data_IF_215899858912
#
_entry.id   IF_215899858912
#
_cell.length_a   1.000
_cell.length_b   1.000
_cell.length_c   1.000
_cell.angle_alpha   90.00
_cell.angle_beta   90.00
_cell.angle_gamma   90.00
#
_symmetry.space_group_name_H-M   'P 1'
#
loop_
_entity.id
_entity.type
_entity.pdbx_description
1 polymer ?
#
# COMPACT_ATOMS: atom_id res chain seq x y z
N UNK A 1 -11.13 -35.41 -45.95
CA UNK A 1 -10.40 -34.57 -45.69
C UNK A 1 -9.37 -35.12 -44.62
N UNK A 2 -8.28 -36.10 -44.63
CA UNK A 2 -7.78 -36.71 -43.53
C UNK A 2 -6.70 -35.29 -42.86
N UNK A 3 -6.78 -35.79 -41.59
CA UNK A 3 -6.72 -34.93 -40.12
C UNK A 3 -5.26 -33.95 -40.13
N UNK A 4 -5.33 -33.08 -39.98
CA UNK A 4 -4.62 -32.23 -40.02
C UNK A 4 -3.52 -32.95 -38.21
N UNK A 5 -2.60 -33.15 -38.07
CA UNK A 5 -1.84 -34.06 -37.10
C UNK A 5 -2.21 -33.32 -35.90
N UNK A 6 -2.66 -33.70 -34.89
CA UNK A 6 -3.01 -32.80 -33.39
C UNK A 6 -1.61 -32.07 -32.60
N UNK A 7 -0.38 -32.31 -33.20
CA UNK A 7 0.40 -31.86 -32.68
C UNK A 7 1.13 -30.99 -34.01
N UNK A 8 0.09 -29.93 -34.48
CA UNK A 8 0.34 -29.03 -35.42
C UNK A 8 -0.72 -28.01 -34.87
N UNK A 9 -1.51 -28.49 -34.69
CA UNK A 9 -2.63 -27.90 -33.75
C UNK A 9 -2.39 -27.56 -32.58
N UNK A 10 -1.68 -28.45 -31.60
CA UNK A 10 -0.50 -28.14 -30.24
C UNK A 10 0.58 -26.82 -30.74
N UNK A 11 1.40 -27.06 -31.54
CA UNK A 11 2.02 -26.14 -32.51
C UNK A 11 1.55 -24.79 -32.43
N UNK A 12 0.87 -24.44 -33.66
CA UNK A 12 -0.48 -23.50 -33.32
C UNK A 12 -0.78 -22.31 -32.35
N UNK A 13 -1.23 -23.14 -31.49
CA UNK A 13 -2.01 -22.68 -29.85
C UNK A 13 -1.44 -22.08 -28.99
N UNK A 14 0.07 -22.84 -29.31
CA UNK A 14 1.35 -22.66 -28.50
C UNK A 14 1.97 -21.52 -28.78
N UNK A 15 2.80 -21.42 -30.35
CA UNK A 15 2.95 -20.58 -30.89
C UNK A 15 1.83 -19.18 -31.18
N UNK A 16 0.78 -19.43 -31.08
CA UNK A 16 -0.53 -17.83 -31.00
C UNK A 16 -0.15 -16.98 -29.80
N UNK A 17 0.40 -18.07 -28.54
CA UNK A 17 -0.37 -17.91 -27.01
C UNK A 17 1.20 -17.32 -27.00
N UNK A 18 2.40 -17.90 -27.52
CA UNK A 18 4.13 -17.18 -26.85
C UNK A 18 3.25 -15.99 -28.14
N UNK A 19 3.51 -15.54 -29.33
CA UNK A 19 3.29 -14.00 -29.84
C UNK A 19 2.11 -13.23 -29.04
N UNK A 20 1.17 -13.56 -28.52
CA UNK A 20 0.18 -12.69 -27.86
C UNK A 20 0.73 -12.34 -26.52
N UNK A 21 1.35 -13.32 -25.78
CA UNK A 21 2.24 -12.90 -24.54
C UNK A 21 2.90 -11.82 -24.56
N UNK A 22 3.98 -12.08 -25.93
CA UNK A 22 4.86 -11.16 -26.60
C UNK A 22 4.56 -9.71 -26.81
N UNK A 23 3.36 -9.73 -27.23
CA UNK A 23 2.72 -8.65 -27.49
C UNK A 23 2.20 -7.73 -26.58
N UNK A 24 1.63 -8.56 -25.57
CA UNK A 24 0.97 -8.03 -24.17
C UNK A 24 2.22 -7.27 -23.60
N UNK A 25 3.25 -7.88 -22.82
CA UNK A 25 4.24 -7.72 -22.33
C UNK A 25 4.98 -6.20 -23.27
N UNK A 26 5.17 -6.36 -24.44
CA UNK A 26 5.23 -5.23 -25.13
C UNK A 26 4.79 -4.00 -24.95
N UNK A 27 3.10 -4.30 -25.09
CA UNK A 27 2.21 -3.26 -25.01
C UNK A 27 2.54 -2.74 -23.07
N UNK A 28 2.76 -3.32 -22.42
CA UNK A 28 2.53 -2.88 -20.86
C UNK A 28 3.69 -1.84 -20.62
N UNK A 29 5.03 -2.63 -21.20
CA UNK A 29 6.56 -2.10 -21.21
C UNK A 29 6.13 -0.50 -21.79
N UNK A 30 5.70 -0.57 -22.87
CA UNK A 30 5.51 1.10 -23.46
C UNK A 30 4.52 1.47 -22.88
N UNK A 31 3.75 1.34 -22.29
CA UNK A 31 2.83 1.74 -21.87
C UNK A 31 3.27 2.38 -20.04
N UNK A 32 4.02 1.86 -19.31
CA UNK A 32 5.02 2.48 -18.40
C UNK A 32 5.55 3.28 -18.77
N UNK A 33 6.64 3.45 -19.89
CA UNK A 33 7.47 4.28 -20.50
C UNK A 33 6.89 5.20 -21.03
N UNK A 34 5.58 5.48 -21.18
CA UNK A 34 4.69 6.53 -22.02
C UNK A 34 4.09 7.15 -20.30
N UNK A 35 3.97 6.78 -19.22
CA UNK A 35 3.58 7.24 -18.18
C UNK A 35 4.66 8.02 -16.71
N UNK A 36 6.05 6.98 -16.97
CA UNK A 36 6.81 7.51 -15.83
C UNK A 36 7.99 8.30 -16.70
N UNK A 37 8.29 9.77 -16.25
CA UNK A 37 8.97 10.41 -16.66
C UNK A 37 10.00 10.83 -15.90
N UNK A 38 11.01 9.71 -16.02
CA UNK A 38 12.48 10.23 -15.26
C UNK A 38 13.50 11.05 -15.15
N UNK A 39 13.75 11.72 -14.28
CA UNK A 39 14.57 12.86 -14.18
C UNK A 39 15.81 12.83 -13.52
N UNK A 40 17.08 13.33 -13.36
CA UNK A 40 18.09 13.39 -12.43
C UNK A 40 18.09 14.76 -11.89
N UNK A 41 19.06 14.59 -10.99
CA UNK A 41 19.02 15.90 -10.00
C UNK A 41 20.98 15.18 -9.43
N UNK A 42 21.57 16.14 -10.09
CA UNK A 42 22.44 16.12 -9.95
C UNK A 42 23.62 16.61 -8.47
N UNK A 43 22.82 17.86 -8.20
CA UNK A 43 23.10 18.37 -6.87
C UNK A 43 22.07 19.04 -6.43
N UNK A 44 21.35 18.34 -5.41
CA UNK A 44 20.16 18.74 -4.71
C UNK A 44 20.34 20.71 -4.13
N UNK A 45 21.85 21.11 -3.80
CA UNK A 45 21.76 22.69 -3.19
C UNK A 45 22.45 23.19 -4.47
N UNK A 46 22.11 23.20 -5.72
CA UNK A 46 22.75 24.19 -6.71
C UNK A 46 21.59 24.80 -6.79
N UNK A 47 21.91 26.43 -6.51
CA UNK A 47 20.85 27.54 -7.00
C UNK A 47 20.08 27.46 -8.25
N UNK A 48 20.90 26.94 -9.16
CA UNK A 48 19.73 27.00 -10.25
C UNK A 48 19.89 25.29 -10.84
N UNK A 49 19.97 24.57 -9.90
CA UNK A 49 19.92 22.92 -10.17
C UNK A 49 18.39 23.11 -11.32
N UNK A 50 18.79 22.40 -12.36
CA UNK A 50 17.50 21.97 -12.95
C UNK A 50 17.41 20.04 -12.88
N UNK A 51 16.53 19.68 -13.01
CA UNK A 51 16.26 18.49 -13.41
C UNK A 51 16.52 17.98 -15.06
N UNK A 52 17.60 17.01 -15.04
CA UNK A 52 17.87 16.71 -16.64
C UNK A 52 17.33 15.33 -16.75
N UNK A 53 16.33 15.28 -18.25
CA UNK A 53 15.63 13.99 -18.59
C UNK A 53 17.01 12.90 -18.88
N UNK A 54 16.23 11.78 -17.99
CA UNK A 54 16.94 10.52 -18.40
C UNK A 54 16.76 10.19 -19.77
N UNK A 55 17.99 9.35 -20.38
CA UNK A 55 17.72 9.08 -21.72
C UNK A 55 17.32 7.63 -21.37
N UNK A 56 16.28 6.57 -20.67
CA UNK A 56 16.16 5.20 -20.44
C UNK A 56 16.84 4.64 -21.76
N UNK A 57 16.73 4.41 -22.80
CA UNK A 57 17.45 3.61 -23.74
C UNK A 57 18.69 3.16 -23.70
N UNK A 58 19.32 4.79 -22.97
CA UNK A 58 21.13 4.88 -22.72
C UNK A 58 21.96 3.80 -21.64
N UNK A 59 20.30 3.74 -20.55
CA UNK A 59 20.27 2.98 -19.66
C UNK A 59 20.33 1.41 -19.67
N UNK A 60 19.39 1.35 -20.33
CA UNK A 60 19.33 0.24 -20.89
C UNK A 60 20.12 -0.55 -21.78
N UNK A 61 20.99 0.04 -22.80
CA UNK A 61 21.80 -0.10 -23.59
C UNK A 61 23.33 -0.08 -23.00
N UNK A 62 23.53 0.28 -21.77
CA UNK A 62 24.65 0.86 -21.17
C UNK A 62 25.48 1.84 -22.24
N UNK A 63 24.81 2.88 -22.82
CA UNK A 63 25.54 3.29 -23.44
C UNK A 63 25.79 4.72 -23.05
N UNK A 64 25.08 5.05 -22.29
CA UNK A 64 24.93 6.53 -21.18
C UNK A 64 26.56 6.79 -20.98
N UNK A 65 26.68 7.64 -20.50
CA UNK A 65 28.29 8.26 -19.58
C UNK A 65 28.17 9.35 -18.53
N UNK A 66 28.31 9.37 -17.28
CA UNK A 66 28.25 10.29 -16.15
C UNK A 66 27.37 9.67 -15.61
N UNK A 67 26.75 10.63 -14.36
CA UNK A 67 25.57 10.33 -13.77
C UNK A 67 24.85 10.57 -14.25
N UNK A 68 23.21 9.44 -14.14
CA UNK A 68 23.19 8.46 -13.27
C UNK A 68 23.77 7.25 -14.20
N UNK A 69 23.58 7.11 -15.61
CA UNK A 69 24.23 6.30 -15.93
C UNK A 69 25.34 5.24 -16.04
N UNK A 70 26.48 5.91 -15.38
CA UNK A 70 27.69 5.23 -15.04
C UNK A 70 28.51 5.28 -13.73
N UNK A 71 27.59 6.70 -12.63
CA UNK A 71 28.28 6.82 -11.28
C UNK A 71 27.92 5.75 -10.34
N UNK A 72 29.03 5.48 -9.95
CA UNK A 72 28.33 4.27 -8.44
C UNK A 72 27.59 4.41 -7.19
N UNK A 73 27.60 6.08 -7.11
CA UNK A 73 26.66 6.96 -6.12
C UNK A 73 24.92 6.59 -6.68
N UNK A 74 25.04 6.94 -8.03
CA UNK A 74 24.09 6.78 -8.70
C UNK A 74 22.98 5.01 -9.19
N UNK A 75 23.73 4.35 -8.92
CA UNK A 75 23.82 2.86 -9.00
C UNK A 75 22.48 2.18 -8.74
N UNK A 76 21.71 2.67 -7.50
CA UNK A 76 20.16 2.25 -7.22
C UNK A 76 19.54 2.76 -7.91
N UNK A 77 19.73 3.96 -8.15
CA UNK A 77 18.84 5.11 -9.11
C UNK A 77 18.51 4.69 -10.03
N UNK A 78 20.02 4.53 -10.74
CA UNK A 78 19.72 3.90 -12.31
C UNK A 78 19.08 2.67 -12.42
N UNK A 79 19.23 1.78 -11.36
CA UNK A 79 18.39 0.59 -11.39
C UNK A 79 16.81 0.18 -10.89
N UNK A 80 16.54 1.40 -10.31
CA UNK A 80 15.19 1.66 -10.59
C UNK A 80 14.48 1.88 -11.71
N UNK A 81 15.08 2.74 -12.79
CA UNK A 81 14.92 2.94 -14.26
C UNK A 81 14.95 1.79 -15.22
N UNK A 82 16.11 0.98 -15.24
CA UNK A 82 16.40 -0.29 -15.44
C UNK A 82 15.26 -1.45 -14.74
N UNK A 83 14.89 -1.03 -14.15
CA UNK A 83 13.85 -2.48 -13.59
C UNK A 83 12.08 -2.21 -13.87
N UNK A 84 12.05 -1.11 -13.86
CA UNK A 84 10.83 -0.41 -14.36
C UNK A 84 10.56 -0.20 -15.90
N UNK A 85 11.77 -0.51 -17.09
CA UNK A 85 11.80 0.13 -18.31
C UNK A 85 12.16 -1.22 -19.19
N UNK A 86 11.88 -2.18 -18.37
CA UNK A 86 12.42 -3.57 -18.96
C UNK A 86 13.57 -4.08 -19.29
N UNK A 87 14.75 -3.63 -18.62
CA UNK A 87 15.62 -4.21 -17.97
C UNK A 87 16.20 -5.01 -16.68
N UNK A 88 16.70 -5.83 -16.65
CA UNK A 88 16.98 -6.99 -15.46
C UNK A 88 18.13 -6.10 -14.36
N UNK A 89 17.70 -6.21 -13.39
CA UNK A 89 18.66 -6.10 -12.13
C UNK A 89 18.55 -7.49 -10.91
N UNK A 90 19.95 -7.63 -10.99
CA UNK A 90 20.44 -8.43 -9.92
C UNK A 90 19.81 -8.61 -8.57
N UNK A 91 19.04 -9.70 -8.18
CA UNK A 91 18.60 -9.81 -6.71
C UNK A 91 17.02 -9.10 -6.77
N UNK A 92 16.62 -8.62 -8.08
CA UNK A 92 15.39 -8.20 -7.99
C UNK A 92 13.98 -8.88 -8.89
N UNK A 93 12.66 -8.74 -8.43
CA UNK A 93 11.77 -9.10 -9.01
C UNK A 93 11.18 -8.41 -9.92
N UNK A 94 12.24 -7.70 -10.98
CA UNK A 94 11.85 -6.82 -12.22
C UNK A 94 10.46 -7.02 -13.10
N UNK A 95 10.03 -8.30 -13.18
CA UNK A 95 8.92 -8.55 -13.66
C UNK A 95 7.49 -8.21 -13.13
N UNK A 96 7.33 -8.86 -11.30
CA UNK A 96 6.38 -8.46 -10.83
C UNK A 96 6.47 -6.97 -10.48
N UNK A 97 7.54 -6.18 -10.30
CA UNK A 97 7.25 -4.94 -10.16
C UNK A 97 6.68 -3.83 -11.34
N UNK A 98 7.11 -4.53 -12.49
CA UNK A 98 6.81 -4.10 -13.78
C UNK A 98 5.02 -4.06 -13.72
N UNK A 99 4.90 -5.00 -13.52
CA UNK A 99 2.77 -5.63 -12.71
C UNK A 99 2.46 -4.65 -11.85
N UNK A 100 3.31 -4.78 -10.89
CA UNK A 100 2.58 -3.74 -9.88
C UNK A 100 2.35 -2.33 -10.32
N UNK A 101 3.68 -1.80 -11.31
CA UNK A 101 3.32 -0.32 -11.26
C UNK A 101 2.86 -0.07 -12.41
N UNK A 102 2.08 -1.21 -13.38
CA UNK A 102 1.35 -1.00 -14.22
C UNK A 102 -0.01 -0.66 -13.82
N UNK A 103 -0.55 -1.72 -12.74
CA UNK A 103 -2.19 -1.45 -12.06
C UNK A 103 -2.14 -0.48 -11.44
N UNK A 104 -0.97 -0.34 -10.59
CA UNK A 104 -1.10 1.29 -10.08
C UNK A 104 -0.81 2.57 -11.16
N UNK A 105 -0.35 2.57 -12.47
CA UNK A 105 -0.88 3.74 -13.46
C UNK A 105 -1.91 3.98 -14.06
N UNK A 106 -2.25 2.52 -14.09
CA UNK A 106 -3.82 2.48 -14.52
C UNK A 106 -5.09 2.64 -13.80
N UNK A 107 -4.90 3.43 -12.80
CA UNK A 107 -5.79 3.94 -11.82
C UNK A 107 -6.66 4.94 -12.58
N UNK A 108 -5.26 5.89 -12.33
CA UNK A 108 -5.55 7.16 -12.86
C UNK A 108 -5.55 7.52 -14.59
N UNK A 109 -4.32 6.61 -14.94
CA UNK A 109 -3.85 7.16 -16.56
C UNK A 109 -3.19 8.12 -16.74
N UNK A 110 -2.53 9.17 -15.33
CA UNK A 110 -1.95 10.02 -15.19
C UNK A 110 -0.56 9.53 -15.49
N UNK A 111 0.40 10.53 -16.50
CA UNK A 111 1.92 10.96 -16.12
C UNK A 111 2.47 11.01 -14.34
N UNK A 112 3.56 10.07 -14.08
CA UNK A 112 4.50 10.99 -13.08
C UNK A 112 5.68 10.93 -13.14
N UNK A 113 6.26 12.04 -12.64
CA UNK A 113 7.60 12.63 -12.32
C UNK A 113 8.31 11.79 -11.69
N UNK A 114 9.49 11.38 -11.96
CA UNK A 114 10.39 10.14 -11.20
C UNK A 114 11.74 11.35 -10.95
N UNK A 115 11.73 12.14 -10.04
CA UNK A 115 13.11 12.93 -9.76
C UNK A 115 13.61 11.70 -8.84
N UNK A 116 15.05 11.54 -9.19
CA UNK A 116 16.20 10.75 -9.01
C UNK A 116 17.46 11.68 -8.58
N UNK A 117 17.51 11.82 -7.17
CA UNK A 117 18.34 12.48 -6.53
C UNK A 117 19.66 12.01 -6.01
N UNK A 118 20.93 12.57 -6.56
CA UNK A 118 22.26 12.61 -5.75
C UNK A 118 22.50 13.19 -4.99
N UNK A 119 22.16 12.74 -3.52
CA UNK A 119 22.39 13.50 -2.20
C UNK A 119 23.46 12.92 -1.90
N UNK A 120 24.22 11.58 -2.30
CA UNK A 120 25.43 10.86 -1.34
C UNK A 120 26.31 11.65 -1.07
N UNK A 121 26.72 12.75 -1.44
CA UNK A 121 27.95 13.40 -1.27
C UNK A 121 27.96 14.27 0.17
N UNK A 122 26.49 15.27 0.41
CA UNK A 122 26.27 15.83 1.11
C UNK A 122 24.83 16.11 1.33
N UNK A 123 24.62 16.59 2.72
CA UNK A 123 23.06 16.77 3.29
C UNK A 123 22.87 17.76 2.30
N UNK A 124 21.23 17.69 2.16
CA UNK A 124 20.49 18.98 1.63
C UNK A 124 20.91 20.06 2.59
N UNK A 125 20.99 21.00 2.10
CA UNK A 125 21.10 22.62 2.78
C UNK A 125 20.06 23.31 2.55
N UNK A 126 19.74 23.75 1.42
CA UNK A 126 18.90 24.81 0.66
C UNK A 126 17.25 24.27 1.51
N UNK A 127 16.99 25.83 1.76
CA UNK A 127 15.41 25.88 2.43
C UNK A 127 14.31 26.22 1.08
N UNK A 128 14.57 25.84 -0.04
CA UNK A 128 13.83 25.65 -0.68
C UNK A 128 13.66 24.00 -1.34
N UNK A 129 13.40 23.38 -0.95
CA UNK A 129 13.26 21.68 -1.24
C UNK A 129 12.50 21.60 -2.56
N UNK A 130 11.35 22.86 -2.46
CA UNK A 130 10.35 22.74 -3.31
C UNK A 130 10.18 22.91 -5.31
N UNK A 131 11.46 22.86 -5.62
CA UNK A 131 11.59 22.25 -6.75
C UNK A 131 11.27 20.93 -7.75
N UNK A 132 11.49 20.06 -6.59
CA UNK A 132 12.09 18.55 -6.72
C UNK A 132 10.86 18.18 -5.72
N UNK A 133 9.56 18.55 -5.09
CA UNK A 133 8.83 18.07 -4.19
C UNK A 133 9.12 16.69 -3.53
N UNK A 134 10.49 17.32 -2.60
CA UNK A 134 11.62 16.28 -1.81
C UNK A 134 11.32 16.30 -0.58
N UNK A 135 11.27 15.30 0.49
CA UNK A 135 10.88 15.09 2.00
C UNK A 135 12.52 14.65 2.24
N UNK A 136 12.39 15.78 3.27
CA UNK A 136 13.98 15.80 3.69
C UNK A 136 14.03 14.84 5.12
N UNK A 137 14.62 13.53 5.23
CA UNK A 137 14.58 13.36 7.08
C UNK A 137 16.29 12.93 7.07
N UNK A 138 16.80 13.18 7.92
CA UNK A 138 18.23 13.52 8.55
C UNK A 138 19.09 14.41 7.32
N UNK A 139 18.53 15.16 7.04
CA UNK A 139 19.34 16.24 5.80
C UNK A 139 19.87 15.52 4.62
N UNK A 140 19.03 13.99 4.19
CA UNK A 140 18.95 13.58 2.77
C UNK A 140 17.51 13.44 2.24
N UNK A 141 17.40 13.12 0.99
CA UNK A 141 15.91 13.22 0.38
C UNK A 141 15.27 11.40 0.81
N UNK A 142 14.67 11.24 1.19
CA UNK A 142 13.90 10.17 1.74
C UNK A 142 12.82 10.19 0.84
N UNK A 143 12.41 8.53 0.28
CA UNK A 143 11.49 8.78 -0.42
C UNK A 143 10.09 9.00 -0.44
N UNK A 144 9.08 9.88 -1.32
CA UNK A 144 8.16 9.84 -0.92
C UNK A 144 7.49 10.95 -2.20
N UNK A 145 6.54 10.76 -2.55
CA UNK A 145 5.47 11.36 -3.79
C UNK A 145 4.83 12.30 -2.94
N UNK A 146 4.49 13.10 -4.37
CA UNK A 146 2.90 14.08 -4.51
C UNK A 146 2.36 14.34 -5.63
N UNK A 147 0.73 14.11 -4.67
CA UNK A 147 -0.17 13.98 -6.11
C UNK A 147 0.21 14.94 -6.75
N UNK A 148 -0.39 14.95 -8.25
CA UNK A 148 -0.89 15.62 -9.46
C UNK A 148 -2.22 15.99 -9.49
N UNK A 149 -2.73 17.51 -9.86
CA UNK A 149 -3.85 17.66 -10.50
C UNK A 149 -3.88 17.84 -11.83
N UNK A 150 -5.13 18.58 -12.41
CA UNK A 150 -5.44 18.26 -14.01
C UNK A 150 -4.09 19.26 -13.92
N UNK A 151 -3.81 20.18 -13.78
CA UNK A 151 -2.64 21.24 -14.22
C UNK A 151 -1.03 21.31 -13.82
N UNK A 152 -1.08 20.13 -12.68
CA UNK A 152 0.47 19.90 -12.38
C UNK A 152 0.42 18.27 -12.25
N UNK A 153 1.45 18.04 -12.51
CA UNK A 153 1.70 16.39 -12.95
C UNK A 153 1.94 15.84 -11.08
N UNK A 154 1.89 14.50 -11.23
CA UNK A 154 1.96 13.74 -9.89
C UNK A 154 3.91 13.55 -9.81
N UNK A 155 4.72 13.67 -8.52
CA UNK A 155 5.59 13.65 -8.30
C UNK A 155 6.19 12.51 -7.20
N UNK A 156 6.94 11.67 -7.91
CA UNK A 156 8.23 10.78 -6.69
C UNK A 156 9.54 11.18 -6.88
N UNK A 157 9.90 11.47 -5.18
CA UNK A 157 12.01 11.66 -5.24
C UNK A 157 12.29 10.52 -4.54
N UNK A 158 13.02 10.29 -4.37
CA UNK A 158 14.51 9.55 -4.24
C UNK A 158 15.64 9.70 -4.61
N UNK A 159 16.17 9.66 -2.77
CA UNK A 159 17.49 10.25 -3.24
C UNK A 159 19.12 9.00 -2.58
N UNK A 160 19.75 9.15 -3.65
CA UNK A 160 20.95 7.87 -3.26
C UNK A 160 21.46 7.79 -1.69
N UNK A 161 20.94 8.66 -1.08
CA UNK A 161 22.03 8.82 0.29
C UNK A 161 20.74 6.89 0.87
N UNK A 162 19.79 7.83 1.06
CA UNK A 162 18.74 6.36 1.75
C UNK A 162 18.91 5.15 1.07
N UNK A 163 18.78 5.04 0.00
CA UNK A 163 18.82 3.86 -1.02
C UNK A 163 20.12 3.35 -0.91
N UNK A 164 22.06 3.78 -0.65
CA UNK A 164 22.96 3.03 -0.53
C UNK A 164 23.58 3.01 0.12
N UNK A 165 23.23 3.39 1.88
CA UNK A 165 23.87 3.38 3.11
C UNK A 165 22.60 2.88 4.17
N UNK A 166 21.73 2.73 3.92
CA UNK A 166 20.31 2.93 4.84
C UNK A 166 20.11 1.15 5.34
N UNK A 167 19.53 0.64 6.36
CA UNK A 167 19.26 -0.42 6.66
C UNK A 167 17.42 -0.79 6.58
N UNK A 168 17.23 0.36 6.39
CA UNK A 168 15.43 0.45 6.00
C UNK A 168 15.39 0.36 4.42
N UNK A 169 16.37 -0.36 3.86
CA UNK A 169 16.19 -0.83 2.59
C UNK A 169 17.19 -2.44 2.56
N UNK A 170 16.98 -3.63 3.38
CA UNK A 170 17.79 -4.72 3.03
C UNK A 170 18.33 -5.55 1.93
N UNK A 171 16.90 -4.87 1.08
CA UNK A 171 17.55 -5.38 -0.23
C UNK A 171 16.70 -4.43 -1.71
N UNK A 172 17.43 -4.96 -2.65
CA UNK A 172 16.64 -4.23 -4.36
C UNK A 172 15.06 -3.90 -3.76
N UNK A 173 14.54 -5.05 -3.82
CA UNK A 173 13.15 -5.39 -3.69
C UNK A 173 12.21 -4.32 -2.79
N UNK A 174 12.71 -4.32 -1.45
CA UNK A 174 12.35 -3.23 -0.91
C UNK A 174 12.49 -2.00 -0.99
N UNK A 175 13.46 -1.37 -2.02
CA UNK A 175 13.63 0.05 -2.49
C UNK A 175 12.47 -0.21 -3.91
N UNK A 176 11.73 -1.05 -4.43
CA UNK A 176 10.97 -1.48 -5.75
C UNK A 176 10.08 -1.10 -4.85
N UNK A 177 9.55 -2.12 -3.70
CA UNK A 177 8.33 -2.17 -2.83
C UNK A 177 7.88 -0.56 -2.09
N UNK A 178 8.95 0.15 -1.80
CA UNK A 178 8.65 1.67 -1.42
C UNK A 178 7.98 2.24 -2.92
N UNK A 179 9.07 2.40 -3.70
CA UNK A 179 8.49 2.77 -5.37
C UNK A 179 6.84 2.79 -5.44
N UNK A 180 6.55 1.11 -5.52
CA UNK A 180 5.25 0.90 -5.79
C UNK A 180 4.29 1.45 -4.31
N UNK A 181 4.94 2.04 -2.85
CA UNK A 181 3.99 2.40 -1.91
C UNK A 181 3.88 3.87 -2.34
N UNK A 182 4.78 4.75 -2.91
CA UNK A 182 4.77 6.37 -3.01
C UNK A 182 3.79 6.25 -4.58
N UNK A 183 4.70 5.06 -5.48
CA UNK A 183 3.53 5.31 -6.54
C UNK A 183 2.03 5.74 -6.61
N UNK A 184 1.43 4.44 -5.18
CA UNK A 184 -0.12 4.62 -5.29
C UNK A 184 -0.82 5.80 -4.36
N UNK A 185 0.45 6.50 -3.86
CA UNK A 185 -0.05 7.86 -3.75
C UNK A 185 -0.32 9.54 -4.63
N UNK A 186 0.77 8.73 -5.75
CA UNK A 186 0.48 9.63 -6.37
C UNK A 186 -0.64 9.70 -7.24
N UNK A 187 -1.72 8.81 -7.22
CA UNK A 187 -2.69 8.24 -8.08
C UNK A 187 -3.62 8.69 -7.37
N UNK A 188 -4.18 9.44 -6.04
CA UNK A 188 -4.85 10.67 -5.55
C UNK A 188 -6.15 11.28 -6.84
N UNK A 189 -6.89 11.40 -6.83
CA UNK A 189 -7.63 12.04 -7.99
C UNK A 189 -8.27 13.42 -7.23
N UNK A 190 -7.87 13.59 -6.01
CA UNK A 190 -8.15 14.61 -5.26
C UNK A 190 -8.20 16.00 -5.50
N UNK A 191 -8.95 17.28 -5.87
CA UNK A 191 -9.18 18.08 -6.74
C UNK A 191 -7.99 19.63 -6.23
N UNK A 192 -8.07 18.96 -4.53
CA UNK A 192 -7.07 19.87 -3.54
C UNK A 192 -5.32 19.79 -3.61
N UNK A 193 -4.50 20.00 -3.50
CA UNK A 193 -3.56 19.76 -2.39
C UNK A 193 -3.40 19.33 -1.31
N UNK A 194 -4.32 20.40 -0.55
CA UNK A 194 -3.98 21.08 0.19
C UNK A 194 -4.58 20.07 1.63
N UNK A 195 -5.09 19.22 1.79
CA UNK A 195 -5.79 17.36 2.24
C UNK A 195 -4.61 16.37 2.17
N UNK A 196 -3.96 17.16 1.63
CA UNK A 196 -2.37 15.76 1.90
C UNK A 196 -1.45 16.85 2.60
N UNK A 197 -1.06 17.87 2.83
CA UNK A 197 -0.10 18.99 3.41
C UNK A 197 -0.39 19.86 4.47
N UNK A 198 -1.77 19.90 4.58
CA UNK A 198 -2.08 20.61 5.72
C UNK A 198 -1.33 20.15 7.33
N UNK A 199 -0.99 20.44 8.17
CA UNK A 199 -0.45 20.60 9.50
C UNK A 199 -0.72 19.71 10.26
N UNK A 200 -1.49 18.36 10.00
CA UNK A 200 -2.13 17.46 11.52
C UNK A 200 -2.13 16.25 10.71
N UNK A 201 -1.44 15.95 9.67
CA UNK A 201 -2.29 13.87 9.11
C UNK A 201 -2.09 12.73 9.73
N UNK A 202 -0.95 12.79 10.20
CA UNK A 202 -0.42 11.83 11.40
C UNK A 202 -0.31 12.06 12.32
N UNK A 203 -0.92 12.95 13.52
CA UNK A 203 -1.16 13.78 14.45
C UNK A 203 -0.16 14.67 14.75
N UNK A 204 -0.39 15.08 16.30
CA UNK A 204 -0.03 16.43 16.79
C UNK A 204 1.72 16.62 16.71
N UNK A 205 2.25 15.14 16.27
CA UNK A 205 3.99 15.52 16.05
C UNK A 205 4.56 15.86 14.28
N UNK A 206 2.68 15.01 13.39
CA UNK A 206 3.56 15.65 12.52
C UNK A 206 4.07 14.27 11.51
N UNK A 207 4.66 13.06 12.54
CA UNK A 207 5.40 12.12 12.39
C UNK A 207 4.80 10.67 11.64
N UNK A 208 4.63 10.17 10.61
CA UNK A 208 4.06 8.63 10.30
C UNK A 208 4.46 7.84 11.10
N UNK A 209 4.04 6.80 11.63
CA UNK A 209 4.00 5.85 12.22
C UNK A 209 3.13 4.19 11.89
N UNK A 210 4.21 3.46 11.04
CA UNK A 210 3.34 2.50 10.47
C UNK A 210 2.49 1.47 11.68
N UNK A 211 2.22 2.01 13.06
CA UNK A 211 1.96 1.35 14.22
C UNK A 211 0.85 2.37 14.47
N UNK A 212 0.76 3.25 14.42
CA UNK A 212 -0.43 4.23 14.85
C UNK A 212 -1.74 3.70 14.31
N UNK A 213 -2.88 4.49 15.09
CA UNK A 213 -4.19 4.09 14.99
C UNK A 213 -4.20 5.90 14.19
N UNK A 214 -4.77 5.94 12.83
CA UNK A 214 -4.33 7.52 12.34
C UNK A 214 -5.40 8.28 12.58
N UNK A 215 -5.44 8.97 13.03
CA UNK A 215 -6.53 10.42 13.26
C UNK A 215 -7.33 10.34 12.11
N UNK A 216 -7.44 10.13 11.15
CA UNK A 216 -7.67 10.55 9.84
C UNK A 216 -8.19 9.41 8.79
N UNK A 217 -9.01 8.79 9.05
CA UNK A 217 -9.63 7.79 8.52
C UNK A 217 -9.42 7.73 6.30
N UNK A 218 -9.18 8.92 5.95
CA UNK A 218 -8.65 9.53 4.65
C UNK A 218 -7.21 8.76 4.50
N UNK A 219 -6.66 9.16 5.83
CA UNK A 219 -5.20 8.80 5.97
C UNK A 219 -5.30 7.53 5.78
N UNK A 220 -5.13 6.93 6.42
CA UNK A 220 -5.65 5.41 7.22
C UNK A 220 -5.74 4.88 5.70
N UNK A 221 -7.03 5.31 4.76
CA UNK A 221 -7.35 4.36 3.56
C UNK A 221 -5.91 4.84 2.37
N UNK A 222 -5.31 6.31 2.26
CA UNK A 222 -4.14 6.33 1.71
C UNK A 222 -2.98 5.44 2.04
N UNK A 223 -2.84 5.35 3.20
CA UNK A 223 -1.41 4.41 3.27
C UNK A 223 -1.60 3.29 3.38
N UNK A 224 -2.93 2.96 3.67
CA UNK A 224 -3.27 1.41 3.28
C UNK A 224 -3.15 0.83 1.81
N UNK A 225 -3.95 1.81 1.07
CA UNK A 225 -3.27 1.14 -0.25
C UNK A 225 -2.32 1.20 -0.87
N UNK A 226 -1.38 1.86 -0.07
CA UNK A 226 0.00 2.36 -0.52
C UNK A 226 0.80 1.03 0.02
N UNK A 227 0.45 0.83 1.40
CA UNK A 227 1.29 -0.44 1.86
C UNK A 227 0.89 -1.45 1.23
N UNK A 228 -0.85 -1.71 1.10
CA UNK A 228 -0.97 -2.95 -0.16
C UNK A 228 -0.15 -3.20 -1.15
N UNK A 229 0.10 -2.16 -1.85
CA UNK A 229 0.81 -2.18 -3.24
C UNK A 229 2.36 -2.47 -3.14
N UNK A 230 2.85 -2.25 -2.22
CA UNK A 230 4.05 -2.63 -1.44
C UNK A 230 4.42 -3.94 -1.27
N UNK A 231 3.12 -4.71 -0.66
CA UNK A 231 2.92 -6.10 -0.24
C UNK A 231 2.93 -7.08 -1.36
N UNK A 232 2.34 -6.23 -2.38
CA UNK A 232 2.04 -6.76 -3.45
C UNK A 232 3.46 -7.46 -4.46
N UNK A 233 4.06 -6.29 -4.52
CA UNK A 233 5.69 -6.04 -4.78
C UNK A 233 6.76 -7.40 -3.61
N UNK A 234 6.92 -7.02 -2.72
CA UNK A 234 7.62 -7.78 -1.23
C UNK A 234 7.14 -7.89 -0.26
N UNK A 235 6.25 -9.57 -0.43
CA UNK A 235 5.70 -10.04 0.11
C UNK A 235 6.29 -10.30 2.01
N UNK A 236 7.22 -9.75 2.11
CA UNK A 236 8.27 -10.19 3.03
C UNK A 236 7.81 -8.67 4.29
N UNK A 237 7.55 -8.36 3.62
CA UNK A 237 6.97 -6.72 4.54
C UNK A 237 5.24 -7.35 5.10
N UNK A 238 4.08 -8.05 4.24
CA UNK A 238 3.57 -8.83 4.44
C UNK A 238 3.67 -9.64 5.66
N UNK A 239 4.66 -10.09 5.45
CA UNK A 239 4.79 -11.40 6.41
C UNK A 239 5.35 -10.54 8.08
N UNK A 240 6.29 -9.94 7.47
CA UNK A 240 5.93 -8.72 8.87
C UNK A 240 4.83 -8.30 9.74
N UNK A 241 4.06 -7.85 8.83
CA UNK A 241 2.61 -7.06 8.78
C UNK A 241 2.20 -8.31 9.90
N UNK A 242 1.72 -9.44 9.05
CA UNK A 242 1.25 -10.62 10.11
C UNK A 242 1.72 -11.36 10.71
N UNK A 243 3.11 -10.79 10.84
CA UNK A 243 3.43 -11.52 12.31
C UNK A 243 3.42 -10.30 13.42
N UNK A 244 3.41 -9.00 13.41
CA UNK A 244 2.61 -7.85 14.32
C UNK A 244 1.46 -8.30 14.86
N UNK A 245 0.72 -8.87 13.75
CA UNK A 245 -0.90 -8.88 14.03
C UNK A 245 -1.18 -9.98 15.28
N UNK A 246 -0.49 -11.21 14.62
CA UNK A 246 -0.20 -12.63 14.98
C UNK A 246 0.18 -12.47 16.73
N UNK A 247 1.34 -12.05 16.86
CA UNK A 247 2.09 -12.13 18.06
C UNK A 247 1.30 -10.61 18.64
N UNK A 248 0.36 -10.09 18.58
CA UNK A 248 -0.49 -9.35 19.70
C UNK A 248 0.18 -8.03 19.87
N UNK A 249 0.92 -7.67 18.63
CA UNK A 249 1.88 -6.39 18.63
C UNK A 249 0.91 -5.27 19.23
N UNK A 250 1.99 -4.02 19.52
CA UNK A 250 1.16 -2.28 19.82
C UNK A 250 0.61 -1.81 18.78
N UNK A 251 -0.42 -0.71 19.12
CA UNK A 251 -0.52 0.07 18.19
C UNK A 251 -0.79 1.40 19.37
N UNK A 252 -0.31 2.43 18.77
CA UNK A 252 0.35 3.40 19.23
C UNK A 252 -1.00 4.76 18.95
N UNK A 253 -1.87 5.35 19.83
CA UNK A 253 -3.01 5.98 19.73
C UNK A 253 -2.75 7.22 20.50
N UNK A 254 -2.81 8.62 20.35
CA UNK A 254 -2.59 10.31 20.44
C UNK A 254 -2.90 10.24 21.50
N UNK A 255 -2.44 10.56 22.65
CA UNK A 255 -2.81 11.23 24.15
C UNK A 255 -3.84 12.40 23.80
N UNK A 256 -3.57 13.48 22.58
CA UNK A 256 -4.09 14.79 22.51
C UNK A 256 -4.46 14.69 20.98
N UNK A 257 -5.47 14.99 21.04
CA UNK A 257 -6.16 16.10 19.58
C UNK A 257 -5.26 16.69 18.58
N UNK A 258 -4.74 16.58 17.55
CA UNK A 258 -4.45 17.68 16.92
C UNK A 258 -5.15 18.33 16.65
N UNK A 259 -4.74 19.67 16.85
CA UNK A 259 -5.32 21.16 16.18
C UNK A 259 -6.12 21.17 15.24
N UNK A 260 -7.31 21.25 14.91
CA UNK A 260 -7.66 21.21 13.28
C UNK A 260 -8.91 20.55 13.15
N UNK A 261 -8.85 18.78 13.67
CA UNK A 261 -9.79 17.50 13.51
C UNK A 261 -11.02 18.49 14.29
N UNK A 262 -11.78 17.96 13.59
CA UNK A 262 -13.45 18.74 14.35
C UNK A 262 -14.35 17.69 14.79
N UNK A 263 -14.54 16.26 14.53
CA UNK A 263 -14.77 14.92 13.97
C UNK A 263 -14.31 13.80 13.66
N UNK A 264 -14.29 12.85 14.80
CA UNK A 264 -14.44 11.53 14.39
C UNK A 264 -12.43 11.03 14.37
N UNK A 265 -11.98 11.69 15.68
CA UNK A 265 -11.14 11.13 16.21
C UNK A 265 -11.24 10.25 17.51
N UNK A 266 -10.58 9.01 17.23
CA UNK A 266 -10.41 8.65 18.70
C UNK A 266 -9.62 8.83 19.48
N UNK A 267 -10.07 9.80 20.50
CA UNK A 267 -9.73 10.30 21.52
C UNK A 267 -8.70 9.17 22.52
N UNK A 268 -7.32 9.26 22.71
CA UNK A 268 -7.05 8.01 24.27
C UNK A 268 -8.19 8.34 25.30
N UNK A 269 -8.03 9.44 25.54
CA UNK A 269 -9.62 9.53 26.34
C UNK A 269 -10.43 8.14 26.50
N UNK A 270 -11.07 7.81 25.23
CA UNK A 270 -12.14 7.01 25.68
C UNK A 270 -11.64 5.46 25.21
N UNK A 271 -10.43 5.31 25.14
CA UNK A 271 -9.81 4.11 25.36
C UNK A 271 -9.49 3.83 27.38
N UNK A 272 -8.80 4.71 27.55
CA UNK A 272 -8.83 5.41 29.44
C UNK A 272 -10.25 4.97 29.89
N UNK A 273 -11.37 5.87 29.54
CA UNK A 273 -12.90 5.83 29.83
C UNK A 273 -13.12 4.72 29.64
N UNK A 274 -13.54 3.58 28.70
CA UNK A 274 -13.52 2.11 28.22
C UNK A 274 -12.29 0.84 29.26
N UNK A 275 -11.55 1.36 30.08
CA UNK A 275 -10.68 0.50 30.81
C UNK A 275 -9.67 -0.28 30.09
N UNK A 276 -9.60 0.28 28.66
CA UNK A 276 -8.33 -0.58 27.89
C UNK A 276 -6.82 -0.05 28.56
N UNK A 277 -6.02 -1.42 29.32
CA UNK A 277 -4.77 -0.93 30.07
C UNK A 277 -3.80 -0.64 28.83
N UNK A 278 -3.21 0.96 29.00
CA UNK A 278 -2.12 1.06 28.33
C UNK A 278 -0.81 0.41 28.77
N UNK A 279 -0.33 0.50 28.23
CA UNK A 279 1.37 -0.29 27.88
C UNK A 279 2.23 0.85 28.69
N UNK A 280 2.44 0.81 29.95
CA UNK A 280 3.46 1.85 30.13
C UNK A 280 4.81 1.48 30.71
N UNK A 281 5.33 0.37 30.84
CA UNK A 281 6.93 -0.70 31.09
C UNK A 281 6.43 -1.92 30.90
N UNK A 282 7.99 -2.48 30.12
CA UNK A 282 8.37 -3.62 29.87
C UNK A 282 8.70 -3.54 28.19
N UNK A 283 8.81 -5.05 27.75
CA UNK A 283 9.55 -4.89 26.02
C UNK A 283 9.17 -3.97 25.58
N UNK A 284 7.67 -3.65 24.85
CA UNK A 284 7.30 -3.43 23.76
C UNK A 284 7.23 -1.88 24.43
N UNK A 285 6.75 -1.31 25.53
CA UNK A 285 7.58 0.30 25.70
C UNK A 285 8.70 0.65 25.80
N UNK A 286 9.65 0.00 25.90
CA UNK A 286 11.70 -0.14 25.70
C UNK A 286 11.79 -0.14 24.52
N UNK A 287 10.88 -0.92 23.53
CA UNK A 287 11.33 -1.33 22.16
C UNK A 287 10.58 0.40 21.36
N UNK A 288 9.56 0.73 21.62
CA UNK A 288 8.90 1.96 21.48
C UNK A 288 9.66 3.40 21.83
N UNK A 289 10.02 3.21 23.32
CA UNK A 289 11.10 4.25 22.57
C UNK A 289 12.17 4.19 22.21
N UNK A 290 13.15 3.17 22.20
CA UNK A 290 14.26 3.01 21.17
C UNK A 290 14.19 3.69 19.93
N UNK A 291 12.96 3.11 19.32
CA UNK A 291 12.46 3.14 18.38
C UNK A 291 12.40 5.28 17.95
N UNK A 292 11.50 5.22 18.54
CA UNK A 292 11.55 6.47 18.23
C UNK A 292 11.60 7.79 19.44
N UNK A 293 12.27 7.19 20.83
CA UNK A 293 12.73 8.39 21.36
C UNK A 293 11.78 8.55 23.18
N UNK A 294 12.88 8.99 23.99
CA UNK A 294 11.92 8.88 25.09
C UNK A 294 10.81 9.67 25.17
N UNK A 295 10.87 11.03 24.50
CA UNK A 295 10.07 11.84 24.37
C UNK A 295 8.42 11.71 23.96
N UNK A 296 8.45 10.73 23.06
CA UNK A 296 6.81 10.45 22.32
C UNK A 296 6.05 9.70 23.31
N UNK A 297 6.55 8.49 24.22
CA UNK A 297 5.77 8.11 24.76
C UNK A 297 4.82 8.67 26.17
N UNK A 298 5.06 10.14 25.95
CA UNK A 298 4.49 11.34 26.58
C UNK A 298 3.43 11.76 25.50
N UNK A 299 3.57 11.42 23.83
CA UNK A 299 2.35 11.95 23.36
C UNK A 299 1.27 10.93 22.48
N UNK A 300 1.89 9.61 22.46
CA UNK A 300 0.96 8.75 22.58
C UNK A 300 0.59 7.97 23.92
N UNK A 301 -0.39 7.25 23.79
CA UNK A 301 -0.82 5.70 24.50
C UNK A 301 -0.51 4.67 23.64
N UNK A 302 0.43 3.47 24.12
CA UNK A 302 0.56 1.88 23.35
C UNK A 302 -0.71 1.06 24.03
N UNK A 303 -1.08 0.66 23.24
CA UNK A 303 -2.18 -0.17 23.36
C UNK A 303 -1.83 -2.07 22.63
N UNK A 304 -1.65 -2.91 23.06
CA UNK A 304 -2.09 -4.16 22.28
C UNK A 304 -3.55 -4.39 21.60
N UNK A 305 -2.83 -5.08 20.27
CA UNK A 305 -4.14 -5.05 19.26
C UNK A 305 -5.49 -5.44 19.63
N UNK A 306 -4.97 -6.76 20.69
CA UNK A 306 -6.18 -7.92 21.19
C UNK A 306 -6.64 -7.05 22.32
N UNK A 307 -6.30 -5.61 22.75
CA UNK A 307 -7.03 -5.00 23.68
C UNK A 307 -7.97 -3.76 23.42
N UNK A 308 -7.95 -3.79 21.98
CA UNK A 308 -8.26 -2.64 21.16
C UNK A 308 -10.00 -3.07 20.32
N UNK A 309 -11.05 -1.97 20.47
CA UNK A 309 -12.30 -2.15 20.13
C UNK A 309 -11.88 -2.37 18.47
N UNK A 310 -12.78 -2.60 17.56
CA UNK A 310 -12.60 -2.93 16.03
C UNK A 310 -12.54 -1.93 15.76
N UNK A 311 -13.36 -0.58 16.34
CA UNK A 311 -13.89 0.74 15.29
C UNK A 311 -12.29 1.13 15.47
N UNK A 312 -11.36 1.03 16.38
CA UNK A 312 -10.09 1.55 16.24
C UNK A 312 -9.10 0.94 15.61
N UNK A 313 -8.95 -0.59 15.43
CA UNK A 313 -8.05 -1.28 14.51
C UNK A 313 -8.15 -0.64 13.10
N UNK A 314 -9.22 -0.40 12.70
CA UNK A 314 -9.88 -0.26 11.16
C UNK A 314 -9.12 0.91 10.79
N UNK A 315 -8.38 1.62 11.96
CA UNK A 315 -7.77 3.21 11.81
C UNK A 315 -6.49 2.74 11.59
N UNK A 316 -5.57 1.57 11.68
CA UNK A 316 -4.57 1.35 11.10
C UNK A 316 -4.65 0.53 9.71
N UNK A 317 -3.49 1.54 9.27
CA UNK A 317 -3.10 1.21 7.83
C UNK A 317 -2.39 0.06 7.35
N UNK A 318 -1.60 -1.04 8.50
CA UNK A 318 -1.49 -2.17 8.47
C UNK A 318 -2.62 -2.82 8.37
N UNK A 319 -3.57 -3.28 8.53
CA UNK A 319 -4.89 -3.77 9.20
C UNK A 319 -5.52 -3.37 7.77
N UNK A 320 -5.52 -2.43 6.94
CA UNK A 320 -6.23 -2.31 6.09
C UNK A 320 -5.73 -2.60 4.52
N UNK A 321 -4.19 -2.48 4.66
CA UNK A 321 -2.96 -3.31 3.84
C UNK A 321 -3.01 -4.56 3.98
N UNK A 322 -3.66 -5.25 5.05
CA UNK A 322 -3.25 -6.69 5.28
C UNK A 322 -4.50 -7.34 4.89
N UNK A 323 -5.90 -6.63 4.80
CA UNK A 323 -7.00 -6.91 4.50
C UNK A 323 -6.76 -6.98 2.72
N UNK A 324 -6.40 -5.93 2.43
CA UNK A 324 -6.58 -5.86 0.56
C UNK A 324 -5.56 -7.13 0.35
N UNK A 325 -4.46 -6.66 0.85
CA UNK A 325 -3.12 -7.96 0.55
C UNK A 325 -3.77 -9.55 0.74
N UNK A 326 -4.33 -10.08 1.69
CA UNK A 326 -5.38 -11.04 1.59
C UNK A 326 -6.22 -11.16 0.61
N UNK A 327 -7.00 -10.40 0.37
CA UNK A 327 -7.74 -10.35 -0.19
C UNK A 327 -7.58 -10.34 -1.89
N UNK A 328 -6.69 -9.57 -2.29
CA UNK A 328 -5.88 -10.05 -3.66
C UNK A 328 -5.57 -11.39 -4.00
N UNK A 329 -4.84 -11.92 -2.99
CA UNK A 329 -3.68 -13.28 -3.17
C UNK A 329 -4.67 -14.21 -3.10
N UNK A 330 -6.01 -14.34 -2.39
CA UNK A 330 -7.22 -15.35 -2.67
C UNK A 330 -8.39 -15.55 -3.51
N UNK A 331 -8.27 -13.90 -3.92
CA UNK A 331 -9.08 -13.49 -4.88
C UNK A 331 -8.29 -13.46 -6.50
N UNK A 332 -8.00 -11.95 -6.52
CA UNK A 332 -7.66 -10.87 -7.87
C UNK A 332 -6.79 -10.32 -7.23
N UNK A 333 -5.83 -9.65 -7.55
CA UNK A 333 -5.61 -8.00 -7.54
C UNK A 333 -5.55 -7.09 -8.18
N UNK A 334 -5.98 -7.63 -9.36
CA UNK A 334 -6.63 -6.84 -10.71
C UNK A 334 -8.08 -6.57 -9.81
N UNK A 335 -8.63 -6.97 -9.36
CA UNK A 335 -10.03 -6.66 -8.81
C UNK A 335 -10.24 -5.71 -7.70
N UNK A 336 -9.06 -6.02 -6.61
CA UNK A 336 -8.36 -4.84 -5.50
C UNK A 336 -8.15 -3.38 -6.55
N UNK A 337 -7.19 -3.28 -7.41
CA UNK A 337 -7.02 -2.15 -8.19
C UNK A 337 -8.36 -1.97 -8.96
N UNK A 338 -9.52 -1.97 -9.42
CA UNK A 338 -10.48 -1.77 -10.01
C UNK A 338 -10.98 -1.25 -9.01
N UNK A 339 -11.40 -1.84 -7.48
CA UNK A 339 -12.30 -1.64 -6.73
C UNK A 339 -11.24 -0.08 -6.19
N UNK A 340 -10.28 0.14 -5.62
CA UNK A 340 -9.38 0.91 -5.70
C UNK A 340 -9.78 2.45 -6.84
N UNK A 341 -9.99 2.19 -8.29
CA UNK A 341 -10.41 2.43 -8.89
C UNK A 341 -11.58 3.66 -9.21
N UNK A 342 -12.61 2.58 -8.52
CA UNK A 342 -13.86 2.91 -8.80
C UNK A 342 -14.12 4.03 -7.39
N UNK A 343 -13.43 3.34 -6.32
CA UNK A 343 -13.56 4.48 -5.42
C UNK A 343 -12.92 5.79 -4.83
N UNK A 344 -11.70 6.04 -6.14
CA UNK A 344 -11.05 6.82 -6.24
C UNK A 344 -11.25 8.45 -6.56
N UNK A 345 -12.41 8.89 -7.35
CA UNK A 345 -13.01 9.71 -7.56
C UNK A 345 -13.87 10.32 -7.09
N UNK A 346 -14.29 9.28 -6.12
CA UNK A 346 -15.33 9.95 -4.65
C UNK A 346 -14.38 10.10 -3.21
N UNK A 347 -13.21 10.00 -3.37
CA UNK A 347 -12.02 10.47 -2.01
C UNK A 347 -12.32 11.65 -1.74
N UNK A 348 -12.38 12.26 -2.96
CA UNK A 348 -11.99 14.16 -2.76
C UNK A 348 -13.41 14.69 -1.82
N UNK A 349 -14.49 14.09 -1.34
CA UNK A 349 -15.62 14.76 -0.58
C UNK A 349 -16.32 14.32 0.84
N UNK A 350 -15.49 12.90 1.26
CA UNK A 350 -16.17 12.34 2.10
C UNK A 350 -15.06 11.51 3.18
N UNK A 351 -14.12 11.95 3.87
CA UNK A 351 -13.31 11.05 4.37
C UNK A 351 -14.05 10.01 6.03
N UNK A 352 -15.66 10.43 5.62
CA UNK A 352 -15.95 9.55 6.66
C UNK A 352 -15.85 7.68 6.65
N UNK A 353 -15.97 7.51 5.26
CA UNK A 353 -16.23 6.48 4.40
C UNK A 353 -15.76 5.88 3.07
N UNK A 354 -14.55 5.69 3.50
CA UNK A 354 -13.38 5.64 2.06
C UNK A 354 -13.17 4.11 2.52
N UNK A 355 -12.82 3.49 3.65
CA UNK A 355 -13.15 2.21 3.79
C UNK A 355 -14.13 0.82 3.63
N UNK A 356 -15.21 2.27 3.99
CA UNK A 356 -16.50 1.10 3.79
C UNK A 356 -16.69 1.24 2.38
N UNK A 357 -16.67 2.21 1.71
CA UNK A 357 -16.75 2.33 0.09
C UNK A 357 -15.50 1.29 -0.63
N UNK A 358 -14.87 0.88 -0.19
CA UNK A 358 -14.06 0.00 -0.73
C UNK A 358 -14.00 -1.45 -0.19
N UNK A 359 -14.54 -1.63 1.06
CA UNK A 359 -15.01 -2.63 1.03
C UNK A 359 -16.71 -3.45 0.36
N UNK A 360 -17.47 -2.30 0.09
CA UNK A 360 -18.67 -2.29 -0.77
C UNK A 360 -18.33 -2.74 -1.92
N UNK A 361 -17.19 -1.91 -2.75
CA UNK A 361 -16.68 -2.06 -4.05
C UNK A 361 -16.38 -3.70 -4.41
N UNK A 362 -15.66 -3.64 -3.31
CA UNK A 362 -14.68 -5.55 -3.43
C UNK A 362 -15.99 -6.62 -3.17
N UNK A 363 -16.86 -6.12 -2.84
CA UNK A 363 -17.89 -7.38 -1.75
C UNK A 363 -19.26 -7.10 -3.08
N UNK A 364 -19.08 -6.31 -4.40
CA UNK A 364 -19.79 -6.09 -5.60
C UNK A 364 -19.55 -6.26 -6.47
N UNK A 365 -17.93 -6.48 -6.84
CA UNK A 365 -17.34 -6.62 -8.15
C UNK A 365 -17.64 -8.39 -8.45
N UNK A 366 -17.89 -9.06 -7.66
CA UNK A 366 -18.08 -10.73 -7.22
C UNK A 366 -19.64 -10.83 -7.29
N UNK A 367 -20.31 -9.80 -7.77
CA UNK A 367 -22.23 -9.79 -7.94
C UNK A 367 -22.19 -10.66 -9.10
N UNK A 368 -22.46 -11.33 -9.40
CA UNK A 368 -23.66 -12.30 -9.37
C UNK A 368 -24.43 -11.70 -8.66
N UNK A 369 -25.84 -11.19 -9.21
CA UNK A 369 -26.70 -10.76 -8.40
C UNK A 369 -27.01 -12.03 -7.26
N UNK A 370 -27.25 -11.89 -5.50
CA UNK A 370 -27.41 -12.26 -4.11
C UNK A 370 -28.76 -14.05 -4.46
N UNK A 371 -28.01 -14.42 -5.60
CA UNK A 371 -29.05 -15.67 -6.00
C UNK A 371 -28.83 -16.51 -5.19
N UNK A 372 -29.70 -17.30 -4.62
CA UNK A 372 -29.42 -18.28 -3.37
C UNK A 372 -28.56 -19.54 -3.90
N UNK A 373 -27.96 -20.12 -4.45
CA UNK A 373 -27.39 -20.71 -5.19
C UNK A 373 -25.87 -20.80 -5.63
N UNK A 374 -25.08 -19.79 -5.29
CA UNK A 374 -23.41 -18.93 -5.40
C UNK A 374 -22.58 -17.81 -5.12
N UNK A 375 -22.09 -17.13 -4.87
CA UNK A 375 -21.40 -17.98 -4.10
C UNK A 375 -20.60 -16.88 -2.70
N UNK A 376 -20.32 -17.41 -1.47
CA UNK A 376 -19.58 -17.34 -0.48
C UNK A 376 -18.53 -16.24 -0.53
N UNK A 377 -17.90 -16.06 -1.94
CA UNK A 377 -16.88 -15.24 -2.42
C UNK A 377 -17.07 -13.46 -1.82
N UNK A 378 -18.05 -12.97 -1.83
CA UNK A 378 -18.72 -11.81 -2.03
C UNK A 378 -18.50 -11.64 -0.77
N UNK A 379 -18.37 -12.34 0.32
CA UNK A 379 -18.10 -11.78 1.94
C UNK A 379 -16.78 -12.10 2.61
N UNK A 380 -15.77 -12.54 1.48
CA UNK A 380 -14.11 -13.01 1.83
C UNK A 380 -14.07 -11.59 2.22
N UNK A 381 -13.88 -10.23 2.06
CA UNK A 381 -13.66 -9.22 2.48
C UNK A 381 -13.94 -8.83 3.29
N UNK A 382 -15.59 -8.96 3.83
CA UNK A 382 -16.13 -8.86 5.24
C UNK A 382 -15.63 -9.66 6.53
N UNK A 383 -15.70 -10.87 5.80
CA UNK A 383 -14.26 -11.93 6.75
C UNK A 383 -13.38 -12.02 7.27
N UNK A 384 -12.34 -10.81 6.36
CA UNK A 384 -10.97 -10.64 6.46
C UNK A 384 -11.21 -9.07 7.56
N UNK A 385 -12.17 -8.02 7.60
CA UNK A 385 -12.29 -7.07 8.09
C UNK A 385 -12.61 -7.28 9.91
N UNK A 386 -13.52 -8.41 9.88
CA UNK A 386 -14.13 -9.10 11.39
C UNK A 386 -12.17 -9.51 11.58
N UNK A 387 -11.64 -10.59 11.08
CA UNK A 387 -10.46 -11.53 11.12
C UNK A 387 -9.56 -10.23 11.55
N UNK A 388 -9.23 -9.13 11.03
CA UNK A 388 -8.27 -8.13 11.31
C UNK A 388 -8.90 -7.58 12.53
N UNK A 389 -10.05 -7.24 12.67
CA UNK A 389 -10.12 -6.33 14.19
C UNK A 389 -10.44 -7.65 14.63
N UNK A 390 -9.87 -8.77 14.95
CA UNK A 390 -9.89 -9.50 15.94
C UNK A 390 -11.50 -10.18 16.51
N UNK A 391 -12.36 -9.80 15.73
CA UNK A 391 -13.46 -10.14 15.92
C UNK A 391 -14.35 -9.79 16.84
N UNK A 392 -13.74 -8.74 16.88
CA UNK A 392 -14.17 -7.59 18.32
C UNK A 392 -15.80 -7.68 18.10
N UNK A 393 -16.76 -7.53 17.11
CA UNK A 393 -17.88 -6.81 17.08
C UNK A 393 -18.71 -8.19 18.02
N UNK A 394 -19.41 -8.32 18.75
CA UNK A 394 -20.42 -8.94 19.21
C UNK A 394 -22.08 -9.04 18.82
N UNK A 395 -22.43 -8.28 18.32
CA UNK A 395 -23.57 -8.31 17.39
C UNK A 395 -23.83 -7.74 16.23
N UNK A 396 -24.16 -8.01 15.40
CA UNK A 396 -24.43 -7.34 13.63
C UNK A 396 -24.65 -6.03 13.59
N UNK A 397 -25.42 -5.03 14.60
CA UNK A 397 -25.13 -3.75 14.42
C UNK A 397 -23.61 -2.83 14.97
N UNK A 398 -22.51 -3.77 15.95
CA UNK A 398 -21.85 -3.70 16.07
C UNK A 398 -20.58 -3.78 14.92
N UNK A 399 -20.70 -4.70 14.20
CA UNK A 399 -20.49 -5.02 12.64
C UNK A 399 -20.73 -4.17 11.69
N UNK A 400 -22.01 -3.42 11.52
CA UNK A 400 -21.96 -2.60 10.51
C UNK A 400 -21.42 -1.36 11.27
N UNK A 401 -21.57 -0.87 12.42
CA UNK A 401 -20.78 0.31 12.92
C UNK A 401 -19.11 0.52 12.40
N UNK A 402 -18.18 -0.50 12.42
CA UNK A 402 -16.81 -0.78 11.77
C UNK A 402 -16.85 -0.12 10.14
N UNK A 403 -18.17 -0.10 9.91
CA UNK A 403 -17.98 0.31 8.39
C UNK A 403 -19.20 1.61 8.49
N UNK A 404 -18.77 2.38 9.45
CA UNK A 404 -20.31 3.59 9.81
C UNK A 404 -21.37 3.47 9.24
N UNK A 405 -22.38 2.24 9.55
CA UNK A 405 -23.49 1.84 9.22
C UNK A 405 -23.63 2.15 7.90
N UNK A 406 -22.74 2.58 6.70
CA UNK A 406 -22.52 2.46 5.20
C UNK A 406 -22.61 1.47 4.32
N UNK A 407 -22.32 0.07 4.62
CA UNK A 407 -22.54 -0.92 3.85
C UNK A 407 -23.89 -1.57 3.56
N UNK A 408 -24.31 -1.90 1.90
CA UNK A 408 -25.66 -2.66 2.28
C UNK A 408 -26.39 -3.36 3.94
N UNK A 409 -26.87 -3.51 4.29
CA UNK A 409 -27.34 -4.48 5.14
C UNK A 409 -27.67 -5.80 4.86
N UNK A 410 -28.24 -6.13 3.38
CA UNK A 410 -28.00 -7.53 3.55
C UNK A 410 -26.54 -8.23 3.09
N UNK A 411 -25.77 -7.07 3.14
CA UNK A 411 -24.52 -7.95 3.12
C UNK A 411 -23.89 -8.08 4.40
N UNK A 412 -23.96 -7.43 5.31
CA UNK A 412 -23.60 -7.01 6.85
C UNK A 412 -24.74 -8.41 7.55
N UNK A 413 -26.03 -8.45 7.00
CA UNK A 413 -26.90 -9.74 7.46
C UNK A 413 -26.28 -10.77 6.83
N UNK A 414 -25.89 -11.18 5.86
CA UNK A 414 -25.79 -12.25 5.04
C UNK A 414 -24.28 -13.03 5.55
N UNK A 415 -23.08 -12.06 5.89
CA UNK A 415 -21.84 -12.37 6.74
C UNK A 415 -22.11 -12.53 8.04
N UNK A 416 -23.09 -11.77 8.76
CA UNK A 416 -23.82 -12.47 9.84
C UNK A 416 -24.27 -13.54 10.42
N UNK A 417 -24.57 -13.88 9.18
CA UNK A 417 -25.40 -15.13 9.22
C UNK A 417 -24.09 -16.61 9.21
N UNK A 418 -23.60 -16.35 8.26
CA UNK A 418 -22.15 -17.14 7.85
C UNK A 418 -21.09 -17.48 9.00
N UNK A 419 -21.40 -15.93 9.61
CA UNK A 419 -20.12 -15.68 10.68
C UNK A 419 -19.85 -16.75 11.43
N UNK A 420 -20.85 -17.62 12.38
CA UNK A 420 -20.41 -19.16 13.29
C UNK A 420 -19.81 -19.66 12.10
N UNK A 421 -19.81 -20.28 11.19
CA UNK A 421 -18.87 -21.30 10.01
C UNK A 421 -17.48 -20.52 10.48
N UNK A 422 -17.58 -19.38 9.58
CA UNK A 422 -16.32 -18.73 9.55
C UNK A 422 -15.52 -19.03 10.95
N UNK A 423 -15.90 -18.98 12.30
CA UNK A 423 -15.59 -18.68 13.67
C UNK A 423 -14.90 -19.92 13.71
N UNK A 424 -16.10 -21.04 13.65
CA UNK A 424 -15.87 -22.49 13.78
C UNK A 424 -14.13 -22.77 12.76
N UNK A 425 -13.84 -22.54 12.06
CA UNK A 425 -12.79 -22.91 11.03
C UNK A 425 -11.70 -21.94 11.43
N UNK A 426 -11.38 -21.05 12.38
CA UNK A 426 -10.04 -20.66 13.03
C UNK A 426 -9.78 -20.48 14.31
N UNK A 427 -8.23 -20.36 14.61
CA UNK A 427 -8.21 -20.14 16.50
C UNK A 427 -7.94 -18.76 16.36
N UNK A 428 -9.06 -18.54 17.36
CA UNK A 428 -9.24 -17.01 17.69
C UNK A 428 -7.98 -16.44 18.74
N UNK A 429 -7.78 -17.45 18.99
CA UNK A 429 -6.83 -17.05 20.59
C UNK A 429 -5.23 -17.14 20.04
N UNK A 430 -5.18 -17.82 18.87
CA UNK A 430 -3.77 -17.92 18.33
C UNK A 430 -3.70 -17.96 16.78
N UNK A 431 -4.18 -16.14 15.88
CA UNK A 431 -3.98 -16.09 14.65
C UNK A 431 -3.21 -16.35 13.87
N UNK A 432 -2.87 -16.80 12.78
CA UNK A 432 -2.03 -17.02 11.89
C UNK A 432 -2.49 -16.95 10.30
N UNK A 433 -1.23 -16.84 9.41
CA UNK A 433 -1.27 -16.61 8.03
C UNK A 433 -2.60 -17.89 7.60
N UNK A 434 -2.48 -19.11 8.21
CA UNK A 434 -2.93 -20.73 7.73
C UNK A 434 -4.80 -19.88 7.96
N UNK A 435 -4.89 -18.71 8.92
CA UNK A 435 -6.43 -19.08 9.44
C UNK A 435 -7.16 -17.99 8.04
N UNK A 436 -6.45 -17.34 7.39
CA UNK A 436 -6.87 -16.72 5.86
C UNK A 436 -7.41 -17.69 4.97
N UNK A 437 -6.86 -19.02 4.19
CA UNK A 437 -6.48 -19.85 3.72
C UNK A 437 -8.20 -21.07 4.17
N UNK A 438 -8.51 -21.23 5.34
CA UNK A 438 -9.45 -21.72 6.27
C UNK A 438 -10.62 -20.85 6.25
N UNK A 439 -10.48 -19.12 6.53
CA UNK A 439 -11.23 -18.34 5.59
C UNK A 439 -12.11 -18.95 4.87
N UNK A 440 -11.25 -18.54 3.61
CA UNK A 440 -11.56 -18.62 2.25
C UNK A 440 -12.15 -20.27 1.96
N UNK A 441 -11.62 -21.05 2.83
CA UNK A 441 -12.75 -22.47 2.28
C UNK A 441 -13.86 -22.50 2.52
N UNK A 442 -13.51 -21.77 3.98
CA UNK A 442 -15.20 -22.12 5.11
C UNK A 442 -16.51 -20.80 4.24
N UNK A 443 -15.60 -20.17 2.95
CA UNK A 443 -16.39 -19.19 2.31
C UNK A 443 -16.69 -20.31 0.75
N UNK A 444 -16.28 -21.29 0.48
CA UNK A 444 -16.43 -22.26 -0.84
C UNK A 444 -14.73 -21.70 -2.03
N UNK A 445 -14.52 -20.83 -1.37
CA UNK A 445 -13.22 -20.10 -1.70
C UNK A 445 -12.22 -21.04 -2.40
N UNK A 446 -11.96 -21.94 -2.91
CA UNK A 446 -11.21 -23.21 -3.59
C UNK A 446 -9.56 -22.79 -4.59
N UNK A 447 -9.76 -21.70 -5.30
CA UNK A 447 -8.85 -21.34 -5.90
C UNK A 447 -7.83 -20.12 -5.60
N UNK A 448 -6.70 -20.01 -5.20
CA UNK A 448 -5.74 -18.92 -5.50
C UNK A 448 -5.00 -18.65 -6.46
N UNK A 449 -6.09 -17.41 -6.69
CA UNK A 449 -5.94 -17.19 -8.14
C UNK A 449 -3.98 -16.27 -8.55
N UNK A 450 -3.05 -17.08 -7.80
CA UNK A 450 -1.85 -16.20 -8.23
C UNK A 450 -1.28 -16.03 -9.92
N UNK A 451 -1.64 -14.66 -10.14
CA UNK A 451 -0.80 -14.40 -11.56
C UNK A 451 0.61 -15.12 -11.22
N UNK A 452 1.07 -14.69 -9.71
CA UNK A 452 2.70 -15.58 -10.02
C UNK A 452 2.72 -15.91 -8.26
N UNK A 453 2.56 -17.21 -7.52
CA UNK A 453 3.38 -17.39 -6.24
C UNK A 453 4.74 -17.39 -6.53
N UNK A 454 5.40 -17.64 -4.88
CA UNK A 454 6.48 -16.96 -4.80
C UNK A 454 7.73 -17.69 -5.80
#
# INVERSE_FOLDING_TARGET
MKGLPRALCALLVVSTLIIALDCGICADLQYIKSKLDFRFVANPNATNGTAQPINVQQILDGTGTGPPYTGQSCAKLRNIVKAACGGTVAGADCERFRMVIEDILRITDRTVIVYLIDDSSAPITNTNPTWYDVCVDSGYAWPCSYPGDATVPSTISMGAHWLNDSAEFPNFNSILATFCHELMHTQDMSADRTHLYGNYYYGADTSHYFFEAIPDMSMTYKEGIANMAGYYLYGEWAEQASAWFRNNGFIVVEKTVPPGYSSNLFLYSTLQQSGVPEITSGPDFQYFQQLYGQGLASTYGIFRIRSLPADILKQNERILALILYNHGWHTSFTDVFEAIRQVNPNLYQTCDSAFARLVEALCSQQASPLVETSPDENLFTLALCDYFTCFKSQNETEFARVFENMLDTRLIQAYWEKRPQILSAVDRNNPSHADIVRIATALGITSTHSRTAP
#
